data_IF_015102405153
#
_entry.id   IF_015102405153
#
_cell.length_a   1.000
_cell.length_b   1.000
_cell.length_c   1.000
_cell.angle_alpha   90.00
_cell.angle_beta   90.00
_cell.angle_gamma   90.00
#
_symmetry.space_group_name_H-M   'P 1'
#
loop_
_entity.id
_entity.type
_entity.pdbx_description
1 polymer ?
#
# COMPACT_ATOMS: atom_id res chain seq x y z
N UNK A 1 -15.98 -10.53 9.32
CA UNK A 1 -15.92 -9.07 8.30
C UNK A 1 -16.93 -9.75 7.25
N UNK A 2 -18.38 -9.00 7.55
CA UNK A 2 -19.03 -8.84 6.30
C UNK A 2 -19.34 -8.12 5.26
N UNK A 3 -19.98 -8.80 4.22
CA UNK A 3 -19.80 -8.29 2.59
C UNK A 3 -19.68 -7.31 2.39
N UNK A 4 -20.43 -6.28 3.25
CA UNK A 4 -20.85 -4.43 3.09
C UNK A 4 -19.64 -3.85 3.89
N UNK A 5 -18.92 -4.24 4.96
CA UNK A 5 -17.92 -3.81 5.83
C UNK A 5 -16.84 -3.70 4.64
N UNK A 6 -16.84 -5.27 3.97
CA UNK A 6 -15.50 -5.07 3.05
C UNK A 6 -15.69 -4.69 1.88
N UNK A 7 -16.74 -4.28 1.38
CA UNK A 7 -16.70 -3.38 0.06
C UNK A 7 -16.86 -2.20 0.91
N UNK A 8 -16.85 -1.52 1.82
CA UNK A 8 -16.86 -0.18 1.84
C UNK A 8 -15.32 0.00 2.21
N UNK A 9 -14.05 -0.76 2.88
CA UNK A 9 -12.68 -0.82 2.92
C UNK A 9 -12.26 -0.78 1.80
N UNK A 10 -12.70 -1.30 0.78
CA UNK A 10 -12.35 -1.32 -0.72
C UNK A 10 -12.43 0.03 -1.39
N UNK A 11 -13.78 0.67 -1.58
CA UNK A 11 -14.21 2.28 -1.86
C UNK A 11 -13.22 3.19 -1.00
N UNK A 12 -13.08 2.81 0.35
CA UNK A 12 -11.94 3.77 1.13
C UNK A 12 -10.51 4.10 1.12
N UNK A 13 -10.04 2.78 0.34
CA UNK A 13 -8.70 2.23 0.13
C UNK A 13 -8.44 3.35 -1.37
N UNK A 14 -9.67 3.05 -2.38
CA UNK A 14 -9.69 3.23 -3.74
C UNK A 14 -9.75 4.56 -3.71
N UNK A 15 -10.60 5.30 -2.83
CA UNK A 15 -10.62 7.18 -2.58
C UNK A 15 -9.58 7.33 -1.96
N UNK A 16 -8.61 7.03 -1.11
CA UNK A 16 -7.80 7.64 0.01
C UNK A 16 -6.58 7.44 -1.15
N UNK A 17 -6.30 6.54 -2.12
CA UNK A 17 -4.75 6.41 -3.24
C UNK A 17 -5.62 7.54 -4.06
N UNK A 18 -6.71 7.45 -4.61
CA UNK A 18 -7.00 8.68 -5.79
C UNK A 18 -6.97 10.12 -5.56
N UNK A 19 -7.54 10.30 -4.22
CA UNK A 19 -7.10 11.48 -3.19
C UNK A 19 -5.52 11.83 -3.05
N UNK A 20 -4.62 11.10 -2.94
CA UNK A 20 -3.34 11.24 -3.07
C UNK A 20 -2.65 11.55 -3.96
N UNK A 21 -3.12 11.14 -4.98
CA UNK A 21 -2.78 11.25 -6.18
C UNK A 21 -3.13 12.65 -6.95
N UNK A 22 -4.67 12.93 -6.65
CA UNK A 22 -5.32 14.21 -7.45
C UNK A 22 -4.58 15.56 -6.34
N UNK A 23 -4.08 15.26 -5.09
CA UNK A 23 -3.33 16.19 -4.19
C UNK A 23 -1.60 16.50 -4.94
N UNK A 24 -1.22 15.45 -5.26
CA UNK A 24 0.14 15.46 -5.63
C UNK A 24 0.13 16.11 -7.04
N UNK A 25 -0.91 15.92 -7.67
CA UNK A 25 -1.20 16.75 -9.34
C UNK A 25 -1.77 17.72 -9.15
N UNK A 26 -2.36 18.23 -8.44
CA UNK A 26 -2.50 19.43 -8.08
C UNK A 26 -0.99 20.38 -7.59
N UNK A 27 -0.45 20.11 -7.46
CA UNK A 27 0.87 20.68 -6.61
C UNK A 27 2.05 20.46 -7.53
N UNK A 28 1.57 20.14 -9.26
CA UNK A 28 2.37 20.01 -10.06
C UNK A 28 3.14 18.98 -9.98
N UNK A 29 3.04 17.93 -9.66
CA UNK A 29 3.67 16.65 -9.62
C UNK A 29 2.73 15.99 -11.38
N UNK A 30 4.35 15.31 -12.31
CA UNK A 30 3.91 14.20 -12.71
C UNK A 30 3.26 13.57 -12.56
N UNK A 31 2.66 12.49 -13.51
CA UNK A 31 1.43 11.41 -13.11
C UNK A 31 2.33 10.95 -12.70
N UNK A 32 3.73 9.91 -13.39
CA UNK A 32 4.83 9.03 -12.82
C UNK A 32 4.87 9.37 -11.24
N UNK A 33 5.26 11.23 -11.07
CA UNK A 33 5.81 11.14 -9.09
C UNK A 33 4.60 10.88 -8.53
N UNK A 34 3.63 11.15 -8.86
CA UNK A 34 2.16 11.38 -8.17
C UNK A 34 2.00 9.61 -8.36
N UNK A 35 1.96 9.09 -8.89
CA UNK A 35 1.78 7.27 -8.48
C UNK A 35 2.67 6.72 -7.86
N UNK A 36 3.73 7.07 -8.03
CA UNK A 36 5.38 6.69 -7.13
C UNK A 36 4.80 6.74 -5.67
N UNK A 37 4.52 8.00 -5.79
CA UNK A 37 4.35 8.51 -4.12
C UNK A 37 3.28 7.88 -3.34
N UNK A 38 1.92 7.42 -4.47
CA UNK A 38 0.61 6.89 -4.13
C UNK A 38 1.20 5.55 -3.51
N UNK A 39 2.05 4.68 -4.44
CA UNK A 39 2.46 3.37 -4.12
C UNK A 39 3.96 3.38 -3.03
N UNK A 40 4.19 4.70 -2.47
CA UNK A 40 5.24 4.52 -1.09
C UNK A 40 4.27 4.15 -0.46
N UNK A 41 2.58 5.13 0.26
CA UNK A 41 2.48 5.23 0.69
C UNK A 41 1.32 3.46 1.29
N UNK A 42 0.21 3.53 0.78
CA UNK A 42 -0.39 2.63 0.10
C UNK A 42 0.39 1.25 -0.49
N UNK A 43 -0.73 0.08 -0.22
CA UNK A 43 -0.30 -1.28 -0.58
C UNK A 43 -1.26 -1.24 -2.02
N UNK A 44 -0.81 -2.20 -2.69
CA UNK A 44 -1.65 -2.73 -3.99
C UNK A 44 -2.25 -4.17 -4.43
N UNK A 45 -3.50 -4.63 -4.14
CA UNK A 45 -3.45 -5.60 -3.96
C UNK A 45 -3.87 -6.26 -5.61
N UNK A 46 -4.11 -7.38 -5.91
CA UNK A 46 -4.28 -7.54 -7.16
C UNK A 46 -3.52 -9.38 -7.65
N UNK A 47 -3.34 -9.32 -8.83
CA UNK A 47 -2.54 -10.74 -9.22
C UNK A 47 -0.90 -10.51 -8.85
N UNK A 48 -0.20 -11.37 -8.24
CA UNK A 48 1.02 -11.11 -7.68
C UNK A 48 1.92 -11.77 -8.85
N UNK A 49 1.52 -11.79 -10.05
CA UNK A 49 2.13 -12.24 -11.19
C UNK A 49 1.98 -11.27 -12.18
N UNK A 50 1.11 -9.83 -11.72
CA UNK A 50 1.25 -8.99 -12.89
C UNK A 50 2.14 -8.22 -12.90
N UNK A 51 2.69 -7.89 -13.85
CA UNK A 51 4.19 -7.57 -13.78
C UNK A 51 3.71 -5.85 -14.99
N UNK A 52 2.84 -5.82 -15.38
CA UNK A 52 2.39 -4.70 -16.44
C UNK A 52 2.92 -3.36 -15.53
N UNK A 53 2.79 -3.25 -14.49
CA UNK A 53 3.01 -1.57 -14.06
C UNK A 53 3.94 -1.87 -12.53
N UNK A 54 4.60 -2.99 -12.07
CA UNK A 54 5.59 -3.32 -11.29
C UNK A 54 6.34 -4.39 -11.18
N UNK A 55 7.76 -4.08 -10.59
CA UNK A 55 8.53 -5.27 -10.87
C UNK A 55 9.07 -6.43 -9.21
N UNK A 56 9.46 -7.31 -9.47
CA UNK A 56 9.75 -7.96 -8.18
C UNK A 56 9.24 -7.62 -6.87
N UNK A 57 9.58 -7.08 -5.92
CA UNK A 57 9.10 -7.05 -4.36
C UNK A 57 7.87 -5.86 -5.00
N UNK A 58 8.09 -5.28 -5.61
CA UNK A 58 6.81 -4.17 -5.88
C UNK A 58 5.66 -4.41 -6.23
N UNK A 59 5.24 -5.98 -6.83
CA UNK A 59 4.31 -6.69 -7.49
C UNK A 59 2.81 -6.62 -6.87
N UNK A 60 2.19 -6.54 -6.90
CA UNK A 60 0.49 -6.43 -6.66
C UNK A 60 0.72 -7.79 -4.88
N UNK A 61 -0.03 -7.60 -3.98
CA UNK A 61 -0.17 -8.22 -3.12
C UNK A 61 -1.45 -9.20 -3.18
N UNK A 62 -1.71 -10.42 -3.22
CA UNK A 62 -2.72 -11.40 -2.65
C UNK A 62 -3.60 -10.62 -2.08
N UNK A 63 -4.90 -10.19 -2.58
CA UNK A 63 -5.87 -9.91 -2.37
C UNK A 63 -6.76 -10.95 -0.73
N UNK A 64 -5.82 -12.17 -0.56
CA UNK A 64 -6.17 -12.96 0.60
C UNK A 64 -5.67 -12.03 1.68
N UNK A 65 -4.43 -11.64 1.95
CA UNK A 65 -3.84 -10.89 2.58
C UNK A 65 -4.05 -9.75 3.02
N UNK A 66 -5.23 -9.23 2.53
CA UNK A 66 -5.62 -8.17 2.61
C UNK A 66 -6.12 -7.43 3.91
N UNK A 67 -6.79 -7.98 4.80
CA UNK A 67 -7.54 -8.38 6.62
C UNK A 67 -6.12 -8.42 7.27
N UNK A 68 -4.82 -8.72 6.75
CA UNK A 68 -3.72 -9.76 7.83
C UNK A 68 -3.04 -8.27 8.10
N UNK A 69 -2.88 -7.61 6.73
CA UNK A 69 -1.70 -6.65 6.43
C UNK A 69 -2.70 -5.37 7.23
N UNK A 70 -3.72 -5.20 6.96
CA UNK A 70 -4.60 -4.15 7.49
C UNK A 70 -4.43 -4.56 8.81
N UNK A 71 -4.43 -5.29 9.83
CA UNK A 71 -4.23 -5.07 11.00
C UNK A 71 -2.86 -5.37 11.39
N UNK A 72 -1.76 -5.46 10.42
CA UNK A 72 -0.34 -5.41 11.04
C UNK A 72 -0.48 -3.90 10.92
N UNK A 73 -0.85 -3.05 9.75
CA UNK A 73 -0.91 -1.34 9.63
C UNK A 73 -1.39 -0.54 10.65
N UNK A 74 -2.77 -0.76 10.97
CA UNK A 74 -3.36 -0.54 12.30
C UNK A 74 -2.16 -0.56 13.61
N UNK A 75 -1.55 -1.54 14.13
CA UNK A 75 -0.69 -2.15 15.32
C UNK A 75 0.69 -1.42 15.26
N UNK A 76 0.87 -0.85 13.98
CA UNK A 76 2.66 -0.37 13.67
C UNK A 76 2.43 1.58 13.17
N UNK A 77 1.06 1.43 13.15
CA UNK A 77 0.50 2.84 12.57
C UNK A 77 0.96 3.73 14.15
N UNK A 78 0.73 3.14 15.02
CA UNK A 78 0.46 3.90 16.69
C UNK A 78 2.13 4.61 16.66
N UNK A 79 2.80 4.00 16.09
CA UNK A 79 3.86 5.16 16.16
C UNK A 79 4.17 5.78 14.47
N UNK A 80 3.20 6.59 13.98
CA UNK A 80 3.52 6.93 13.07
C UNK A 80 4.57 7.15 12.03
N UNK A 81 6.29 7.96 13.15
CA UNK A 81 7.24 8.41 12.75
C UNK A 81 8.05 7.31 12.81
N UNK A 82 8.07 6.71 13.75
CA UNK A 82 8.98 5.25 13.54
C UNK A 82 8.70 4.24 12.30
N UNK A 83 7.15 4.02 11.92
CA UNK A 83 6.97 3.73 10.53
C UNK A 83 7.33 4.23 8.92
N UNK A 84 6.98 5.45 9.07
CA UNK A 84 7.65 6.43 8.11
C UNK A 84 9.53 5.99 8.13
N UNK A 85 9.95 6.55 8.87
CA UNK A 85 11.61 5.76 8.66
C UNK A 85 11.40 4.61 8.37
N UNK A 86 11.17 4.04 8.97
CA UNK A 86 10.97 2.09 8.15
C UNK A 86 11.01 1.87 6.48
N UNK A 87 9.75 2.55 6.44
CA UNK A 87 9.39 2.60 5.07
C UNK A 87 10.02 3.62 4.19
N UNK A 88 10.78 4.24 4.89
CA UNK A 88 11.68 5.29 3.90
C UNK A 88 12.87 3.90 3.07
N UNK A 89 12.86 3.35 3.64
CA UNK A 89 14.35 2.00 3.40
C UNK A 89 13.86 1.55 2.28
N UNK A 90 11.99 1.49 1.89
CA UNK A 90 11.62 0.48 0.44
C UNK A 90 11.36 1.09 -0.45
N UNK A 91 11.30 0.11 -1.56
CA UNK A 91 10.85 1.37 -2.58
C UNK A 91 9.17 1.50 -2.65
N UNK A 92 8.51 0.58 -2.64
CA UNK A 92 7.24 0.74 -1.78
C UNK A 92 6.22 0.32 -1.11
N UNK A 93 5.21 0.59 -0.30
CA UNK A 93 4.38 0.13 1.00
C UNK A 93 4.45 -1.56 -0.14
N UNK A 94 4.44 -2.18 -1.11
CA UNK A 94 4.35 -3.58 -1.16
C UNK A 94 5.71 -4.54 -0.83
N UNK A 95 6.43 -3.15 -1.39
CA UNK A 95 8.20 -4.19 -1.02
C UNK A 95 8.20 -4.41 0.72
N UNK A 96 8.06 -3.41 1.13
CA UNK A 96 7.95 -3.22 2.65
C UNK A 96 7.40 -4.50 3.39
N UNK A 97 5.67 -4.21 3.18
CA UNK A 97 5.18 -5.73 3.66
C UNK A 97 5.78 -7.12 3.30
N UNK A 98 6.46 -7.54 2.20
CA UNK A 98 7.22 -8.54 1.51
C UNK A 98 8.16 -8.52 2.38
N UNK A 99 8.99 -7.92 2.82
CA UNK A 99 10.03 -8.16 3.74
C UNK A 99 9.54 -8.43 5.10
N UNK A 100 8.33 -8.03 5.80
CA UNK A 100 7.67 -7.96 7.27
C UNK A 100 7.33 -9.62 7.04
N UNK A 101 6.94 -10.17 6.15
CA UNK A 101 6.17 -11.37 5.58
C UNK A 101 6.97 -12.42 5.77
N UNK A 102 8.53 -12.26 5.37
CA UNK A 102 9.83 -12.85 4.99
C UNK A 102 10.54 -12.98 6.15
N UNK A 103 10.33 -12.68 7.32
CA UNK A 103 10.69 -12.29 8.88
C UNK A 103 9.76 -12.84 10.19
N UNK A 104 8.36 -12.94 9.05
CA UNK A 104 6.99 -13.63 9.74
C UNK A 104 6.45 -12.90 11.25
N UNK A 105 6.39 -11.30 10.41
CA UNK A 105 5.74 -9.89 11.43
C UNK A 105 3.72 -10.06 10.89
N UNK A 106 3.85 -10.51 9.58
CA UNK A 106 2.36 -10.74 9.43
C UNK A 106 1.94 -11.94 8.92
#
# INVERSE_FOLDING_TARGET
MHPLERCMLEVDDETTRLTTYMHHSELGMSSENAAKEVRKFHPMFGNPEDTQHAQGDDRPLPVELKDRINKWVEKNMSNAQAFKDRLSHFSTMNSFIRAEIKVGDI
#
